data_IF_744047771422
#
_entry.id   IF_744047771422
#
_cell.length_a   1.000
_cell.length_b   1.000
_cell.length_c   1.000
_cell.angle_alpha   90.00
_cell.angle_beta   90.00
_cell.angle_gamma   90.00
#
_symmetry.space_group_name_H-M   'P 1'
#
loop_
_entity.id
_entity.type
_entity.pdbx_description
1 polymer ?
#
# COMPACT_ATOMS: atom_id res chain seq x y z
N UNK A 1 -45.21 -23.86 10.93
CA UNK A 1 -44.98 -22.97 10.92
C UNK A 1 -43.93 -22.16 10.31
N UNK A 2 -43.42 -22.19 9.16
CA UNK A 2 -42.32 -21.63 8.65
C UNK A 2 -41.30 -20.52 9.36
N UNK A 3 -40.44 -20.45 9.52
CA UNK A 3 -39.54 -19.43 10.01
C UNK A 3 -38.42 -19.54 8.65
N UNK A 4 -38.88 -18.78 8.38
CA UNK A 4 -37.63 -17.72 6.99
C UNK A 4 -36.24 -17.86 7.03
N UNK A 5 -35.07 -18.92 6.85
CA UNK A 5 -33.90 -18.56 7.26
C UNK A 5 -33.72 -17.72 6.47
N UNK A 6 -33.64 -16.58 5.98
CA UNK A 6 -32.57 -15.70 4.50
C UNK A 6 -31.22 -15.85 4.85
N UNK A 7 -30.94 -16.43 3.45
CA UNK A 7 -29.55 -16.47 3.05
C UNK A 7 -28.72 -14.83 2.96
N UNK A 8 -28.00 -14.48 3.73
CA UNK A 8 -26.80 -13.50 3.33
C UNK A 8 -26.40 -13.98 2.03
N UNK A 9 -26.63 -12.73 1.07
CA UNK A 9 -25.94 -12.63 -0.06
C UNK A 9 -24.63 -12.76 -0.35
N UNK A 10 -23.86 -13.32 -1.12
CA UNK A 10 -22.34 -12.76 -1.62
C UNK A 10 -22.29 -11.83 -2.17
N UNK A 11 -21.58 -11.02 -1.89
CA UNK A 11 -21.31 -9.72 -2.89
C UNK A 11 -20.80 -9.88 -3.95
N UNK A 12 -21.18 -9.56 -5.02
CA UNK A 12 -20.28 -9.81 -6.37
C UNK A 12 -19.77 -8.22 -6.35
N UNK A 13 -18.55 -8.31 -6.47
CA UNK A 13 -17.51 -6.89 -6.70
C UNK A 13 -17.46 -6.99 -8.39
N UNK A 14 -18.21 -5.80 -8.90
CA UNK A 14 -18.45 -5.89 -10.34
C UNK A 14 -17.60 -4.85 -10.74
N UNK A 15 -16.51 -5.58 -11.31
CA UNK A 15 -15.25 -4.42 -12.27
C UNK A 15 -15.93 -3.46 -13.37
N UNK A 16 -16.29 -2.53 -13.05
CA UNK A 16 -16.62 -0.97 -14.03
C UNK A 16 -15.42 -1.66 -14.83
N UNK A 17 -15.40 -1.52 -16.12
CA UNK A 17 -14.30 -1.63 -17.12
C UNK A 17 -14.70 -0.30 -17.93
N UNK A 18 -13.84 0.85 -17.39
CA UNK A 18 -14.09 2.29 -18.48
C UNK A 18 -13.88 1.80 -20.00
N UNK A 19 -14.99 2.01 -20.41
CA UNK A 19 -15.00 2.60 -22.22
C UNK A 19 -15.08 3.81 -22.29
N UNK A 20 -13.90 3.86 -22.76
CA UNK A 20 -13.92 5.16 -23.61
C UNK A 20 -13.11 5.55 -24.40
N UNK A 21 -13.73 5.20 -26.22
CA UNK A 21 -13.90 6.10 -27.19
C UNK A 21 -12.29 5.82 -28.01
N UNK A 22 -12.37 4.78 -28.72
CA UNK A 22 -11.81 4.30 -30.31
C UNK A 22 -11.29 5.42 -31.31
N UNK A 23 -10.81 6.51 -31.38
CA UNK A 23 -10.78 7.06 -32.21
C UNK A 23 -9.29 7.69 -32.86
N UNK A 24 -8.17 7.18 -31.51
CA UNK A 24 -7.12 7.83 -31.84
C UNK A 24 -5.96 6.11 -32.63
N UNK A 25 -6.65 5.25 -32.67
CA UNK A 25 -5.95 3.46 -32.73
C UNK A 25 -5.50 3.64 -34.01
N UNK A 26 -5.59 4.45 -35.12
CA UNK A 26 -5.61 4.12 -36.68
C UNK A 26 -3.86 4.75 -37.17
N UNK A 27 -3.75 5.93 -36.73
CA UNK A 27 -2.31 6.64 -36.16
C UNK A 27 -1.52 5.86 -35.27
N UNK A 28 -1.44 5.66 -34.65
CA UNK A 28 -1.04 4.36 -33.72
C UNK A 28 -0.21 2.81 -34.57
N UNK A 29 -1.25 2.72 -34.21
CA UNK A 29 -1.69 0.95 -35.39
C UNK A 29 -0.42 1.67 -36.41
N UNK A 30 -0.05 1.99 -37.19
CA UNK A 30 0.53 2.29 -38.30
C UNK A 30 2.28 2.64 -38.07
N UNK A 31 2.11 4.01 -37.14
CA UNK A 31 3.51 3.87 -36.08
C UNK A 31 3.68 2.78 -35.16
N UNK A 32 3.37 1.68 -35.11
CA UNK A 32 3.33 0.65 -34.22
C UNK A 32 3.91 -0.26 -35.38
N UNK A 33 3.53 -0.65 -36.89
CA UNK A 33 3.99 -1.33 -37.53
C UNK A 33 5.40 -1.49 -38.35
N UNK A 34 5.78 0.45 -37.71
CA UNK A 34 7.18 0.50 -38.69
C UNK A 34 8.08 0.71 -37.49
N UNK A 35 7.94 0.42 -36.27
CA UNK A 35 8.75 0.02 -35.12
C UNK A 35 8.49 -1.03 -35.19
N UNK A 36 8.04 -2.40 -35.48
CA UNK A 36 8.35 -3.70 -35.20
C UNK A 36 9.80 -3.72 -34.93
N UNK A 37 10.39 -3.67 -34.11
CA UNK A 37 11.80 -4.50 -33.54
C UNK A 37 11.04 -6.19 -33.29
N UNK A 38 11.27 -6.95 -34.16
CA UNK A 38 10.77 -7.85 -34.00
C UNK A 38 11.07 -8.84 -32.63
N UNK A 39 9.80 -8.70 -32.12
CA UNK A 39 10.64 -9.50 -30.66
C UNK A 39 11.21 -10.62 -31.44
N UNK A 40 12.33 -11.60 -31.80
CA UNK A 40 12.80 -12.75 -32.13
C UNK A 40 11.88 -14.17 -31.28
N UNK A 41 10.49 -14.40 -31.90
CA UNK A 41 10.03 -15.35 -31.73
C UNK A 41 10.43 -16.67 -31.47
N UNK A 42 11.89 -16.14 -32.12
CA UNK A 42 12.55 -17.66 -31.70
C UNK A 42 13.95 -17.22 -31.41
N UNK A 43 13.81 -16.21 -30.18
CA UNK A 43 14.29 -16.14 -29.34
C UNK A 43 14.08 -16.88 -27.62
N UNK A 44 15.18 -18.00 -27.38
CA UNK A 44 15.46 -18.87 -26.49
C UNK A 44 15.03 -18.07 -24.99
N UNK A 45 15.34 -17.01 -25.14
CA UNK A 45 15.17 -15.99 -23.89
C UNK A 45 13.80 -15.72 -23.67
N UNK A 46 12.92 -15.41 -24.90
CA UNK A 46 11.44 -15.23 -24.75
C UNK A 46 10.10 -16.24 -24.43
N UNK A 47 10.64 -17.72 -25.08
CA UNK A 47 10.42 -18.76 -24.01
C UNK A 47 10.93 -18.64 -22.92
N UNK A 48 12.39 -18.85 -22.40
CA UNK A 48 12.66 -18.56 -20.93
C UNK A 48 11.82 -17.76 -19.81
N UNK A 49 11.59 -16.56 -20.59
CA UNK A 49 10.66 -15.34 -20.07
C UNK A 49 9.56 -15.62 -19.94
N UNK A 50 8.64 -16.30 -20.77
CA UNK A 50 7.29 -16.77 -20.80
C UNK A 50 7.08 -18.21 -19.73
N UNK A 51 8.10 -19.23 -19.84
CA UNK A 51 8.39 -19.75 -18.69
C UNK A 51 8.41 -19.76 -17.17
N UNK A 52 9.36 -18.97 -17.51
CA UNK A 52 9.27 -17.93 -15.77
C UNK A 52 7.73 -17.19 -15.23
N UNK A 53 7.67 -16.75 -16.66
CA UNK A 53 6.41 -15.60 -15.79
C UNK A 53 5.24 -16.68 -15.56
N UNK A 54 4.64 -17.53 -16.79
CA UNK A 54 3.40 -17.86 -17.19
C UNK A 54 3.55 -19.94 -16.18
N UNK A 55 4.68 -20.68 -16.22
CA UNK A 55 4.59 -21.79 -16.28
C UNK A 55 4.92 -22.43 -14.88
N UNK A 56 5.08 -21.44 -13.68
CA UNK A 56 5.30 -21.91 -12.67
C UNK A 56 3.77 -22.64 -11.88
N UNK A 57 3.72 -24.04 -12.34
CA UNK A 57 2.65 -24.85 -11.66
C UNK A 57 2.05 -24.55 -10.31
N UNK A 58 1.36 -24.10 -9.55
CA UNK A 58 1.37 -23.92 -7.97
C UNK A 58 2.00 -25.28 -7.92
N UNK A 59 2.72 -25.64 -6.90
CA UNK A 59 3.31 -26.59 -6.20
C UNK A 59 2.07 -26.90 -5.13
N UNK A 60 1.54 -28.22 -5.73
CA UNK A 60 0.52 -28.93 -4.76
C UNK A 60 1.04 -29.04 -3.05
N UNK A 61 0.07 -28.48 -2.50
CA UNK A 61 0.49 -28.95 -1.15
C UNK A 61 0.71 -30.02 -0.57
N UNK A 62 1.32 -30.57 0.54
CA UNK A 62 1.29 -31.63 1.00
C UNK A 62 0.04 -31.95 1.62
N UNK A 63 -0.58 -33.36 1.73
CA UNK A 63 -1.75 -33.56 2.45
C UNK A 63 -1.56 -33.59 3.85
N UNK A 64 -1.96 -32.56 4.70
CA UNK A 64 -2.56 -31.62 6.29
C UNK A 64 -2.87 -32.48 6.86
N UNK A 65 -2.66 -32.77 7.99
CA UNK A 65 -3.91 -33.64 9.11
C UNK A 65 -4.53 -32.26 9.28
N UNK A 66 -6.02 -33.07 9.98
CA UNK A 66 -7.36 -32.02 10.83
C UNK A 66 -6.28 -31.32 11.63
N UNK A 67 -5.82 -31.68 12.45
CA UNK A 67 -4.89 -31.31 13.69
C UNK A 67 -4.34 -29.99 12.85
N UNK A 68 -3.03 -30.22 12.07
CA UNK A 68 -2.78 -28.74 11.26
C UNK A 68 -4.07 -27.71 10.55
N UNK A 69 -4.44 -28.63 10.15
CA UNK A 69 -5.60 -27.30 10.07
C UNK A 69 -6.05 -26.45 11.18
N UNK A 70 -6.42 -26.73 12.25
CA UNK A 70 -6.86 -26.59 13.40
C UNK A 70 -5.60 -25.64 13.97
N UNK A 71 -4.44 -25.84 14.19
CA UNK A 71 -3.50 -25.39 14.32
C UNK A 71 -3.05 -23.73 13.43
N UNK A 72 -2.90 -24.20 11.78
CA UNK A 72 -2.76 -23.33 10.77
C UNK A 72 -4.41 -22.05 11.33
N UNK A 73 -5.23 -21.99 11.68
CA UNK A 73 -6.60 -21.39 12.03
C UNK A 73 -6.35 -20.50 13.25
N UNK A 74 -6.05 -21.29 14.21
CA UNK A 74 -5.52 -20.59 15.55
C UNK A 74 -4.58 -19.50 14.98
N UNK A 75 -3.64 -19.88 14.55
CA UNK A 75 -2.44 -18.96 14.11
C UNK A 75 -2.67 -17.52 13.16
N UNK A 76 -3.77 -18.10 12.42
CA UNK A 76 -4.45 -17.06 11.16
C UNK A 76 -4.93 -16.13 12.37
N UNK A 77 -5.85 -16.49 13.38
CA UNK A 77 -6.64 -16.03 14.16
C UNK A 77 -5.92 -14.71 15.50
N UNK A 78 -4.74 -15.44 15.56
CA UNK A 78 -3.87 -14.49 16.40
C UNK A 78 -3.49 -13.41 15.74
N UNK A 79 -2.85 -13.68 14.53
CA UNK A 79 -2.53 -12.60 14.10
C UNK A 79 -3.28 -11.65 13.46
N UNK A 80 -4.59 -12.08 12.94
CA UNK A 80 -6.01 -11.50 12.90
C UNK A 80 -6.29 -9.94 13.98
N UNK A 81 -5.46 -10.79 15.33
CA UNK A 81 -6.48 -10.06 16.54
C UNK A 81 -4.91 -8.93 16.75
N UNK A 82 -3.70 -9.37 16.33
CA UNK A 82 -2.43 -8.74 16.86
C UNK A 82 -2.48 -7.75 15.63
N UNK A 83 -3.10 -7.88 14.13
CA UNK A 83 -2.67 -6.35 13.58
C UNK A 83 -4.06 -5.49 13.94
N UNK A 84 -4.80 -5.76 14.86
CA UNK A 84 -6.38 -5.06 14.82
C UNK A 84 -5.67 -4.58 16.04
N UNK A 85 -4.86 -5.11 17.64
CA UNK A 85 -4.64 -4.44 18.51
C UNK A 85 -3.55 -3.43 18.30
N UNK A 86 -2.70 -3.96 17.34
CA UNK A 86 -1.76 -2.89 17.15
C UNK A 86 -2.10 -1.43 16.19
N UNK A 87 -3.14 -1.57 15.08
CA UNK A 87 -3.99 -0.76 14.32
C UNK A 87 -4.79 0.21 15.35
N UNK A 88 -5.54 -0.69 16.11
CA UNK A 88 -5.99 0.17 17.49
C UNK A 88 -5.24 1.24 18.31
N UNK A 89 -3.75 0.59 18.86
CA UNK A 89 -2.62 1.44 19.69
C UNK A 89 -2.75 2.82 18.53
N UNK A 90 -1.65 2.50 17.45
CA UNK A 90 -1.58 3.04 16.48
C UNK A 90 -2.28 4.62 16.68
N UNK A 91 -4.36 4.39 16.07
CA UNK A 91 -5.09 4.87 16.17
C UNK A 91 -5.42 5.77 17.41
N UNK A 92 -5.39 5.24 18.55
CA UNK A 92 -5.45 6.15 19.70
C UNK A 92 -4.12 7.05 19.99
N UNK A 93 -3.06 6.50 19.47
CA UNK A 93 -2.16 7.61 19.99
C UNK A 93 -2.11 8.59 19.14
N UNK A 94 -2.41 8.49 17.70
CA UNK A 94 -2.64 9.54 16.83
C UNK A 94 -3.67 10.67 17.12
N UNK A 95 -5.31 9.80 17.70
CA UNK A 95 -5.61 10.93 18.28
C UNK A 95 -5.38 11.53 19.84
N UNK A 96 -4.75 10.90 20.64
CA UNK A 96 -3.74 11.83 21.80
C UNK A 96 -2.64 13.07 20.93
N UNK A 97 -2.25 12.75 20.33
CA UNK A 97 -1.07 13.59 19.26
C UNK A 97 -2.30 15.01 19.01
N UNK A 98 -3.63 14.49 18.11
CA UNK A 98 -4.51 15.65 17.72
C UNK A 98 -5.05 16.13 18.56
N UNK A 99 -5.43 15.49 19.56
CA UNK A 99 -6.15 16.75 21.02
C UNK A 99 -5.18 17.36 21.74
N UNK A 100 -3.75 16.99 21.45
CA UNK A 100 -3.06 17.89 22.30
C UNK A 100 -2.34 18.61 21.49
N UNK A 101 -2.73 18.57 20.13
CA UNK A 101 -2.60 19.31 19.01
C UNK A 101 -3.39 20.51 18.82
N UNK A 102 -4.61 20.01 19.23
CA UNK A 102 -5.75 21.00 19.35
C UNK A 102 -5.66 22.10 20.74
N UNK A 103 -5.42 21.37 21.59
CA UNK A 103 -5.11 22.59 22.95
C UNK A 103 -4.23 23.29 23.04
N UNK A 104 -2.94 22.70 22.06
CA UNK A 104 -1.90 24.05 22.14
C UNK A 104 -2.02 24.74 20.97
N UNK A 105 -2.80 24.63 20.03
CA UNK A 105 -3.76 25.86 19.15
C UNK A 105 -4.20 27.00 19.67
N UNK A 106 -5.20 26.07 20.71
CA UNK A 106 -6.78 27.10 21.86
C UNK A 106 -5.78 27.59 22.18
N UNK A 107 -5.02 27.47 23.10
CA UNK A 107 -3.45 28.42 23.89
C UNK A 107 -2.75 29.28 22.92
N UNK A 108 -2.36 29.22 22.08
CA UNK A 108 -1.82 30.40 21.16
C UNK A 108 -2.58 30.56 20.24
N UNK A 109 -4.22 30.88 20.09
CA UNK A 109 -4.86 31.51 19.93
C UNK A 109 -6.02 32.91 21.05
N UNK A 110 -5.29 31.96 22.11
CA UNK A 110 -5.42 33.34 23.02
C UNK A 110 -3.91 33.93 23.40
N UNK A 111 -3.26 33.15 23.68
CA UNK A 111 -2.13 34.15 23.73
C UNK A 111 -1.51 34.88 22.75
N UNK A 112 -1.29 34.67 21.41
CA UNK A 112 -0.80 35.85 20.32
C UNK A 112 -1.87 35.08 19.35
N UNK A 113 -2.88 35.82 18.41
CA UNK A 113 -3.60 36.04 17.12
C UNK A 113 -2.89 35.86 16.00
N UNK A 114 -1.67 36.41 15.90
CA UNK A 114 -0.75 36.49 14.73
C UNK A 114 0.13 34.85 14.55
N UNK A 115 0.54 34.74 15.97
CA UNK A 115 1.08 33.60 15.55
C UNK A 115 0.16 32.38 15.70
N UNK A 116 -0.74 32.02 16.32
CA UNK A 116 -2.01 31.72 15.25
C UNK A 116 -2.58 31.51 13.90
N UNK A 117 -2.53 32.56 13.19
CA UNK A 117 -2.90 32.62 12.15
C UNK A 117 -1.49 32.48 11.28
N UNK A 118 -0.21 32.52 11.82
CA UNK A 118 0.78 31.75 10.72
C UNK A 118 0.88 30.37 11.18
N UNK A 119 0.75 29.83 11.84
CA UNK A 119 0.83 28.14 12.34
C UNK A 119 -0.75 27.63 11.43
N UNK A 120 -1.97 28.71 11.80
CA UNK A 120 -2.92 28.18 10.56
C UNK A 120 -2.39 27.63 8.72
N UNK A 121 -1.39 28.77 8.40
CA UNK A 121 -1.41 28.55 7.13
C UNK A 121 -0.90 27.10 6.61
N UNK A 122 -1.29 26.68 5.62
CA UNK A 122 -0.46 25.60 4.95
C UNK A 122 0.10 25.86 3.85
N UNK A 123 1.08 25.06 4.32
CA UNK A 123 2.69 24.90 3.40
C UNK A 123 1.82 24.45 2.08
N UNK A 124 2.65 25.04 1.30
CA UNK A 124 1.94 24.51 -0.31
C UNK A 124 3.57 23.63 -0.41
N UNK A 125 4.32 23.31 -0.23
CA UNK A 125 5.73 22.71 -0.60
C UNK A 125 5.88 21.52 0.77
N UNK A 126 5.08 20.95 1.52
CA UNK A 126 5.54 20.48 2.19
C UNK A 126 5.65 18.77 1.97
N UNK A 127 6.94 18.82 2.02
CA UNK A 127 7.66 17.53 1.18
C UNK A 127 8.57 16.96 2.28
N UNK A 128 8.76 15.75 2.75
CA UNK A 128 9.65 14.96 3.30
C UNK A 128 11.20 15.15 3.24
N UNK A 129 11.81 15.53 3.60
CA UNK A 129 13.16 16.05 2.96
C UNK A 129 13.72 14.63 2.75
N UNK A 130 14.46 14.58 1.35
CA UNK A 130 15.39 13.10 1.03
C UNK A 130 16.12 12.94 1.82
N UNK A 131 16.73 13.34 2.79
CA UNK A 131 17.78 12.61 4.12
C UNK A 131 17.02 12.16 5.19
N UNK A 132 15.62 12.10 4.93
CA UNK A 132 14.88 11.35 6.42
C UNK A 132 14.41 10.21 5.21
N UNK A 133 15.64 8.96 5.47
CA UNK A 133 15.87 7.70 4.90
C UNK A 133 14.99 7.32 5.78
N UNK A 134 14.43 5.87 4.88
CA UNK A 134 13.12 4.59 5.48
C UNK A 134 14.22 3.81 6.68
N UNK A 135 13.67 3.08 7.79
CA UNK A 135 14.76 2.20 8.43
C UNK A 135 14.95 0.93 7.24
N UNK A 136 16.26 0.89 7.91
CA UNK A 136 17.45 -0.43 7.58
C UNK A 136 17.14 -1.63 8.57
N UNK A 137 16.89 -2.95 8.11
CA UNK A 137 17.24 -4.49 8.98
C UNK A 137 18.51 -3.74 9.62
N UNK A 138 19.90 -3.65 8.66
CA UNK A 138 21.18 -3.43 9.40
C UNK A 138 21.27 -2.22 9.04
N UNK A 139 22.16 -1.61 10.50
CA UNK A 139 22.63 0.27 10.29
C UNK A 139 23.66 0.08 9.23
N UNK A 140 23.92 1.09 8.80
CA UNK A 140 25.23 1.88 7.93
C UNK A 140 26.66 1.24 8.91
N UNK A 141 27.92 1.29 7.85
CA UNK A 141 28.68 1.88 8.93
C UNK A 141 29.30 2.74 9.89
N UNK A 142 28.53 3.70 8.86
CA UNK A 142 28.30 5.14 9.02
C UNK A 142 26.90 5.47 9.79
N UNK A 143 26.54 5.91 11.18
CA UNK A 143 24.99 5.18 11.58
C UNK A 143 24.79 6.66 11.61
N UNK A 144 25.10 7.61 11.89
CA UNK A 144 25.03 9.30 12.16
C UNK A 144 26.11 9.82 11.41
N UNK A 145 26.00 11.40 10.84
CA UNK A 145 26.77 12.29 10.24
C UNK A 145 26.79 13.80 11.18
N UNK A 146 27.62 14.03 12.33
CA UNK A 146 27.39 14.81 12.68
C UNK A 146 28.08 16.16 12.16
N UNK A 147 28.87 15.62 11.37
CA UNK A 147 29.62 17.28 10.59
C UNK A 147 28.94 17.79 9.74
N UNK A 148 27.36 17.06 9.31
CA UNK A 148 26.72 17.58 7.82
C UNK A 148 25.98 19.46 8.92
N UNK A 149 26.09 20.61 7.84
CA UNK A 149 25.65 21.48 9.09
C UNK A 149 24.32 21.80 8.67
N UNK A 150 23.51 22.25 9.73
CA UNK A 150 22.13 22.76 9.94
C UNK A 150 21.55 23.62 8.64
N UNK A 151 21.15 22.69 7.19
CA UNK A 151 20.55 23.97 6.06
C UNK A 151 19.09 24.86 7.03
#
# INVERSE_FOLDING_TARGET
MSIVGRLTSLSTRHSTSLQRATKITKAIKKAAAEKGTGHNTSDSRYELIKQILYYQEPRELPPISEEDIERHMTILRAEKISKMTASAQRRAERERKFAAMEKAYEALATADPRLYEAACKKESTATFPLEMRVPTETPSLKIWDYMKPSQ
#
